data_IF_147397634570
#
_entry.id   IF_147397634570
#
_cell.length_a   1.000
_cell.length_b   1.000
_cell.length_c   1.000
_cell.angle_alpha   90.00
_cell.angle_beta   90.00
_cell.angle_gamma   90.00
#
_symmetry.space_group_name_H-M   'P 1'
#
loop_
_entity.id
_entity.type
_entity.pdbx_description
1 polymer ?
#
# COMPACT_ATOMS: atom_id res chain seq x y z
N UNK A 1 18.35 18.47 -18.88
CA UNK A 1 17.81 18.79 -17.80
C UNK A 1 16.07 19.09 -17.63
N UNK A 2 15.84 19.55 -18.77
CA UNK A 2 14.22 19.93 -18.93
C UNK A 2 13.62 18.49 -19.33
N UNK A 3 14.26 17.29 -19.59
CA UNK A 3 13.61 16.13 -19.61
C UNK A 3 14.00 15.04 -18.66
N UNK A 4 15.06 15.53 -17.37
CA UNK A 4 15.18 15.15 -16.30
C UNK A 4 14.01 15.31 -15.34
N UNK A 5 13.08 16.26 -15.69
CA UNK A 5 12.59 16.75 -14.71
C UNK A 5 10.98 16.64 -15.01
N UNK A 6 10.20 15.75 -16.22
CA UNK A 6 9.39 15.52 -16.09
C UNK A 6 9.65 14.05 -16.33
N UNK A 7 10.68 12.99 -16.16
CA UNK A 7 10.60 12.08 -15.61
C UNK A 7 10.35 11.57 -14.30
N UNK A 8 11.29 12.64 -13.52
CA UNK A 8 11.04 12.45 -12.05
C UNK A 8 9.25 13.25 -11.33
N UNK A 9 8.75 13.63 -12.19
CA UNK A 9 7.27 13.80 -11.98
C UNK A 9 6.83 12.89 -12.14
N UNK A 10 6.80 11.83 -13.25
CA UNK A 10 6.43 10.41 -13.48
C UNK A 10 6.72 9.07 -12.40
N UNK A 11 8.06 9.41 -11.43
CA UNK A 11 8.33 8.91 -10.82
C UNK A 11 7.35 9.08 -9.48
N UNK A 12 7.05 10.49 -8.96
CA UNK A 12 5.77 10.89 -7.73
C UNK A 12 4.76 10.25 -8.04
N UNK A 13 4.01 9.92 -9.65
CA UNK A 13 3.38 9.51 -9.70
C UNK A 13 2.92 8.09 -9.25
N UNK A 14 4.05 7.14 -9.95
CA UNK A 14 4.34 5.75 -9.48
C UNK A 14 4.02 5.76 -7.48
N UNK A 15 4.76 6.56 -6.83
CA UNK A 15 4.69 6.57 -5.51
C UNK A 15 3.47 6.53 -4.70
N UNK A 16 2.44 7.28 -5.75
CA UNK A 16 0.95 7.11 -5.28
C UNK A 16 0.27 6.02 -5.31
N UNK A 17 0.70 5.24 -6.14
CA UNK A 17 0.55 3.53 -6.84
C UNK A 17 0.80 2.96 -5.70
N UNK A 18 1.34 3.16 -4.64
CA UNK A 18 2.39 2.54 -3.83
C UNK A 18 1.32 2.72 -2.71
N UNK A 19 0.66 3.96 -2.14
CA UNK A 19 -0.70 4.07 -1.45
C UNK A 19 -1.44 3.39 -1.32
N UNK A 20 -1.83 2.82 -2.89
CA UNK A 20 -2.95 2.49 -3.21
C UNK A 20 -2.56 1.14 -3.16
N UNK A 21 -1.19 0.47 -3.25
CA UNK A 21 -1.02 -1.23 -2.47
C UNK A 21 -1.71 -1.37 -1.10
N UNK A 22 -2.47 -1.84 -1.14
CA UNK A 22 -3.23 -2.90 -0.29
C UNK A 22 -2.56 -3.78 -0.49
N UNK A 23 -1.56 -4.40 0.07
CA UNK A 23 -0.49 -5.96 0.14
C UNK A 23 -1.36 -7.02 -1.10
N UNK A 24 -1.18 -6.69 -1.76
CA UNK A 24 -1.05 -7.60 -2.69
C UNK A 24 -1.60 -9.23 -2.80
N UNK A 25 -1.27 -9.41 -1.32
CA UNK A 25 -0.80 -10.73 -0.79
C UNK A 25 -2.62 -11.07 -0.35
N UNK A 26 -3.19 -9.87 0.09
CA UNK A 26 -4.44 -10.60 0.54
C UNK A 26 -5.78 -11.52 -0.29
N UNK A 27 -5.14 -12.56 -0.38
CA UNK A 27 -6.41 -13.09 -1.53
C UNK A 27 -7.81 -12.94 -0.76
N UNK A 28 -8.84 -12.19 -1.40
CA UNK A 28 -9.90 -12.11 -1.32
C UNK A 28 -11.28 -12.66 -1.10
N UNK A 29 -11.27 -13.38 0.41
CA UNK A 29 -12.27 -14.23 -0.09
C UNK A 29 -13.84 -13.57 -0.13
N UNK A 30 -13.94 -13.19 -0.78
CA UNK A 30 -15.40 -12.70 -1.41
C UNK A 30 -16.43 -13.22 -1.66
N UNK A 31 -15.99 -15.53 -1.62
CA UNK A 31 -17.02 -15.14 -2.15
C UNK A 31 -17.77 -16.43 -1.16
N UNK A 32 -18.53 -16.42 -0.36
CA UNK A 32 -19.54 -16.53 0.04
C UNK A 32 -20.71 -15.32 1.28
N UNK A 33 -21.14 -14.59 0.74
CA UNK A 33 -22.39 -13.56 0.95
C UNK A 33 -23.62 -14.32 0.50
N UNK A 34 -24.70 -14.84 1.10
CA UNK A 34 -26.30 -15.14 0.66
C UNK A 34 -26.19 -14.78 -0.38
N UNK A 35 -27.23 -15.36 -1.38
CA UNK A 35 -27.66 -14.59 -2.65
C UNK A 35 -28.37 -13.20 -2.82
N UNK A 36 -29.05 -12.83 -1.74
CA UNK A 36 -29.61 -11.47 -1.71
C UNK A 36 -28.50 -10.12 -1.79
N UNK A 37 -26.83 -10.65 -2.02
CA UNK A 37 -26.09 -9.45 -1.57
C UNK A 37 -25.89 -9.16 -3.57
N UNK A 38 -25.70 -10.18 -4.37
CA UNK A 38 -25.04 -10.03 -5.39
C UNK A 38 -25.25 -8.65 -6.33
N UNK A 39 -25.70 -7.59 -5.97
CA UNK A 39 -25.71 -6.29 -7.00
C UNK A 39 -24.85 -5.13 -6.29
N UNK A 40 -24.73 -5.49 -4.65
CA UNK A 40 -24.12 -4.40 -3.85
C UNK A 40 -22.35 -4.49 -4.21
N UNK A 41 -21.64 -5.69 -4.15
CA UNK A 41 -20.23 -5.83 -4.59
C UNK A 41 -20.05 -5.17 -5.61
N UNK A 42 -20.39 -5.66 -7.25
CA UNK A 42 -20.38 -5.29 -8.24
C UNK A 42 -20.75 -3.72 -8.15
N UNK A 43 -21.58 -2.87 -7.92
CA UNK A 43 -21.63 -1.39 -7.82
C UNK A 43 -20.27 -0.58 -7.00
N UNK A 44 -19.87 -1.13 -6.08
CA UNK A 44 -19.07 -0.84 -5.32
C UNK A 44 -17.62 -0.90 -5.74
N UNK A 45 -17.44 -2.00 -6.58
CA UNK A 45 -15.96 -2.06 -7.31
C UNK A 45 -16.11 -1.56 -8.80
N UNK A 46 -16.96 -1.02 -9.18
CA UNK A 46 -17.24 -0.27 -10.64
C UNK A 46 -17.17 1.29 -10.13
N UNK A 47 -17.77 1.63 -9.11
CA UNK A 47 -17.51 2.89 -8.33
C UNK A 47 -16.41 2.93 -7.89
N UNK A 48 -15.64 2.16 -7.52
CA UNK A 48 -13.96 2.00 -6.87
C UNK A 48 -13.24 2.26 -8.11
N UNK A 49 -13.36 1.56 -9.20
CA UNK A 49 -12.57 1.98 -10.42
C UNK A 49 -13.05 3.59 -10.87
N UNK A 50 -14.24 3.67 -10.87
CA UNK A 50 -14.25 5.07 -11.68
C UNK A 50 -13.90 6.36 -10.56
N UNK A 51 -13.74 5.77 -9.72
CA UNK A 51 -13.13 7.13 -8.81
C UNK A 51 -11.59 7.19 -8.94
N UNK A 52 -11.14 5.80 -8.92
CA UNK A 52 -9.57 5.39 -9.14
C UNK A 52 -9.20 5.84 -10.48
N UNK A 53 -9.68 5.79 -12.03
CA UNK A 53 -10.05 6.35 -13.06
C UNK A 53 -9.87 7.85 -13.08
N UNK A 54 -10.31 8.47 -12.49
CA UNK A 54 -10.74 9.60 -12.19
C UNK A 54 -9.48 10.20 -11.29
N UNK A 55 -8.93 9.79 -10.60
CA UNK A 55 -7.75 9.72 -9.96
C UNK A 55 -6.61 10.02 -10.77
N UNK A 56 -6.46 8.80 -11.33
CA UNK A 56 -5.70 8.57 -12.49
C UNK A 56 -5.27 9.43 -13.21
N UNK A 57 -6.49 10.13 -14.19
CA UNK A 57 -6.96 11.30 -15.50
C UNK A 57 -6.64 12.27 -14.24
N UNK A 58 -6.55 13.16 -13.04
CA UNK A 58 -6.69 14.46 -12.74
C UNK A 58 -5.10 14.04 -12.23
N UNK A 59 -4.61 13.03 -11.55
CA UNK A 59 -2.92 13.43 -11.40
C UNK A 59 -2.19 13.81 -12.69
N UNK A 60 -1.97 12.74 -13.95
CA UNK A 60 -1.80 12.97 -14.84
C UNK A 60 -1.82 14.56 -15.52
N UNK A 61 -3.21 15.22 -15.45
CA UNK A 61 -3.46 16.45 -15.67
C UNK A 61 -3.07 17.56 -14.96
N UNK A 62 -2.89 16.96 -13.63
CA UNK A 62 -1.76 17.92 -13.06
C UNK A 62 -0.65 18.12 -13.12
N UNK A 63 0.10 17.03 -13.09
CA UNK A 63 1.54 16.77 -13.22
C UNK A 63 2.04 17.62 -15.00
N UNK A 64 1.22 17.17 -15.79
CA UNK A 64 1.06 17.60 -17.15
C UNK A 64 0.83 19.22 -17.14
N UNK A 65 0.29 19.89 -16.69
CA UNK A 65 0.13 21.14 -16.23
C UNK A 65 0.76 21.83 -16.13
N UNK A 66 1.35 21.32 -14.32
CA UNK A 66 2.43 21.66 -13.73
C UNK A 66 3.86 21.69 -14.39
N UNK A 67 3.89 20.59 -15.55
CA UNK A 67 5.46 20.70 -16.03
C UNK A 67 5.10 21.71 -17.14
N UNK A 68 4.11 21.28 -18.08
CA UNK A 68 3.68 22.29 -19.37
C UNK A 68 3.82 24.11 -18.78
N UNK A 69 3.91 24.37 -17.23
CA UNK A 69 3.44 26.20 -16.73
C UNK A 69 5.20 26.31 -16.89
N UNK A 70 5.16 27.44 -16.54
CA UNK A 70 6.16 27.90 -15.61
C UNK A 70 6.72 28.34 -13.95
N UNK A 71 5.56 27.71 -13.75
CA UNK A 71 5.27 27.50 -12.29
C UNK A 71 6.96 26.48 -11.44
N UNK A 72 6.83 25.22 -12.58
CA UNK A 72 8.19 24.37 -12.50
C UNK A 72 9.78 25.44 -11.87
N UNK A 73 9.63 26.40 -13.45
CA UNK A 73 11.03 26.43 -13.07
C UNK A 73 10.88 27.80 -12.08
N UNK A 74 9.81 28.88 -11.47
CA UNK A 74 9.45 29.90 -10.80
C UNK A 74 9.83 29.03 -9.33
N UNK A 75 9.09 28.05 -9.11
CA UNK A 75 9.37 27.13 -8.25
C UNK A 75 11.36 26.90 -7.75
N UNK A 76 11.64 26.48 -8.73
CA UNK A 76 12.87 26.13 -8.65
C UNK A 76 14.01 27.09 -8.55
N UNK A 77 13.89 28.35 -8.82
CA UNK A 77 14.56 29.80 -9.06
C UNK A 77 14.47 30.24 -7.45
N UNK A 78 12.81 30.17 -7.30
CA UNK A 78 12.94 30.42 -5.73
C UNK A 78 13.45 29.79 -4.83
N UNK A 79 13.45 28.66 -4.86
CA UNK A 79 14.41 27.37 -4.02
C UNK A 79 15.91 27.65 -4.06
N UNK A 80 16.17 28.07 -5.37
CA UNK A 80 17.50 28.12 -5.56
C UNK A 80 17.93 29.14 -4.66
N UNK A 81 17.48 30.59 -4.87
CA UNK A 81 17.80 31.95 -3.55
C UNK A 81 17.76 31.76 -2.42
N UNK A 82 16.76 30.91 -1.98
CA UNK A 82 16.45 30.38 -0.14
C UNK A 82 17.78 29.99 0.34
N UNK A 83 18.30 28.61 -0.83
CA UNK A 83 18.95 27.95 -0.44
C UNK A 83 20.82 28.12 -0.97
N UNK A 84 20.91 29.68 -1.31
CA UNK A 84 22.36 29.99 -1.80
C UNK A 84 22.72 28.99 -2.94
N UNK A 85 22.11 28.83 -3.77
CA UNK A 85 21.90 27.74 -5.04
C UNK A 85 22.48 26.35 -4.67
N UNK A 86 22.54 26.02 -3.77
CA UNK A 86 23.16 24.57 -2.99
C UNK A 86 22.24 23.22 -3.54
N UNK A 87 22.40 23.34 -4.87
CA UNK A 87 21.71 21.97 -5.92
C UNK A 87 21.03 21.16 -4.77
N UNK A 88 22.11 19.93 -3.95
CA UNK A 88 21.30 19.24 -3.05
C UNK A 88 20.00 20.03 -2.15
N UNK A 89 20.19 20.95 -1.56
CA UNK A 89 18.73 21.75 -1.03
C UNK A 89 17.88 21.79 -1.83
N UNK A 90 18.32 22.41 -3.14
CA UNK A 90 17.28 22.58 -4.02
C UNK A 90 15.95 21.68 -4.26
N UNK A 91 16.94 20.46 -4.55
CA UNK A 91 16.03 19.43 -4.91
C UNK A 91 15.52 18.85 -3.84
N UNK A 92 15.54 18.72 -2.55
CA UNK A 92 15.23 17.95 -1.37
C UNK A 92 14.02 19.04 -1.05
N UNK A 93 14.09 20.46 -1.44
CA UNK A 93 12.74 21.27 -1.09
C UNK A 93 12.01 21.03 -1.80
N UNK A 94 12.59 21.04 -3.51
CA UNK A 94 11.51 21.39 -4.58
C UNK A 94 10.62 19.54 -4.35
N UNK A 95 11.32 18.67 -4.11
CA UNK A 95 10.44 17.05 -4.12
C UNK A 95 9.19 17.18 -2.61
N UNK A 96 10.32 17.49 -1.39
CA UNK A 96 9.57 17.75 -0.59
C UNK A 96 7.97 18.79 -0.57
N UNK A 97 8.55 19.85 -1.33
CA UNK A 97 6.89 20.75 -1.49
C UNK A 97 6.36 20.13 -2.58
N UNK A 98 6.80 19.92 -3.60
CA UNK A 98 5.68 18.85 -4.13
C UNK A 98 5.08 17.64 -3.62
N UNK A 99 5.61 16.78 -3.13
CA UNK A 99 5.38 15.58 -2.07
C UNK A 99 4.11 16.27 -1.09
N UNK A 100 3.96 17.46 -0.17
CA UNK A 100 3.18 17.87 0.41
C UNK A 100 1.70 18.55 -0.55
N UNK A 101 2.28 19.20 -1.79
CA UNK A 101 1.07 19.81 -2.25
C UNK A 101 0.39 18.33 -2.93
N UNK A 102 0.96 17.79 -3.54
CA UNK A 102 0.18 16.17 -4.13
C UNK A 102 -0.65 15.71 -3.22
N UNK A 103 -0.18 15.58 -2.04
CA UNK A 103 -1.34 14.77 -0.42
C UNK A 103 -2.08 15.79 -0.08
N UNK A 104 -2.03 17.15 -0.52
CA UNK A 104 -3.23 18.19 0.04
C UNK A 104 -3.95 18.45 -1.26
N UNK A 105 -3.84 18.41 -2.39
CA UNK A 105 -4.90 18.54 -3.55
C UNK A 105 -5.32 16.95 -3.63
N UNK A 106 -5.02 15.87 -3.89
CA UNK A 106 -5.31 14.76 -3.84
C UNK A 106 -5.95 13.81 -2.26
N UNK A 107 -6.16 14.13 -1.27
CA UNK A 107 -6.93 14.13 0.28
C UNK A 107 -7.92 14.01 0.26
N UNK A 108 -8.74 14.85 -0.39
CA UNK A 108 -10.03 14.68 -0.62
C UNK A 108 -10.93 13.52 -1.62
N UNK A 109 -10.01 12.85 -2.37
CA UNK A 109 -9.96 12.25 -3.31
C UNK A 109 -9.97 10.61 -2.56
N UNK A 110 -8.84 10.90 -2.07
CA UNK A 110 -8.22 9.71 -1.61
C UNK A 110 -9.23 8.98 0.08
N UNK A 111 -9.96 9.68 0.59
CA UNK A 111 -10.84 10.05 1.47
C UNK A 111 -12.10 9.61 1.01
N UNK A 112 -12.77 10.40 -0.07
CA UNK A 112 -14.11 9.27 -0.87
C UNK A 112 -13.84 8.08 -1.16
N UNK A 113 -12.52 7.68 -2.11
CA UNK A 113 -12.28 6.36 -2.30
C UNK A 113 -12.11 5.70 -0.91
N UNK A 114 -10.68 5.79 -0.18
CA UNK A 114 -11.06 4.86 1.04
C UNK A 114 -11.61 4.78 2.17
N UNK A 115 -12.08 6.05 2.62
CA UNK A 115 -13.47 5.83 3.43
C UNK A 115 -14.83 5.85 3.31
N UNK A 116 -14.90 6.97 2.74
CA UNK A 116 -16.22 7.25 2.42
C UNK A 116 -17.00 6.44 1.62
N UNK A 117 -16.83 6.12 0.34
CA UNK A 117 -17.03 4.72 -0.39
C UNK A 117 -17.03 3.55 0.61
N UNK A 118 -16.42 3.18 0.71
CA UNK A 118 -16.28 1.64 1.70
C UNK A 118 -17.55 1.36 2.92
N UNK A 119 -17.66 3.37 3.34
CA UNK A 119 -18.77 3.43 4.77
C UNK A 119 -19.94 3.36 3.93
N UNK A 120 -20.49 3.82 2.74
CA UNK A 120 -21.40 3.87 2.23
C UNK A 120 -21.99 2.72 1.64
N UNK A 121 -21.05 1.26 1.75
CA UNK A 121 -21.15 -0.74 1.62
C UNK A 121 -21.46 -0.84 2.96
N UNK A 122 -21.27 -0.77 3.96
CA UNK A 122 -20.86 -1.07 5.54
C UNK A 122 -19.71 -1.94 5.36
N UNK A 123 -18.86 -1.53 4.83
CA UNK A 123 -17.55 -2.33 4.64
C UNK A 123 -16.13 -1.38 5.69
N UNK A 124 -16.58 -0.67 5.90
CA UNK A 124 -15.74 0.34 6.96
C UNK A 124 -16.33 0.38 8.03
N UNK A 125 -15.54 -0.02 9.51
CA UNK A 125 -16.02 -0.01 10.87
C UNK A 125 -15.44 1.40 11.42
N UNK A 126 -13.94 1.69 10.56
CA UNK A 126 -13.35 2.27 10.83
C UNK A 126 -13.80 4.65 10.88
N UNK A 127 -13.57 5.25 12.11
CA UNK A 127 -13.81 6.34 12.00
C UNK A 127 -13.21 7.17 10.93
N UNK A 128 -13.39 8.22 10.84
CA UNK A 128 -12.34 9.14 9.76
C UNK A 128 -11.70 9.73 10.47
N UNK A 129 -11.38 10.48 11.64
CA UNK A 129 -10.21 10.31 12.27
C UNK A 129 -9.25 9.38 12.76
N UNK A 130 -9.63 7.94 12.30
CA UNK A 130 -8.85 6.96 12.58
C UNK A 130 -8.30 6.59 10.89
N UNK A 131 -9.25 6.76 10.16
CA UNK A 131 -8.55 6.76 8.88
C UNK A 131 -7.70 8.08 8.35
N UNK A 132 -7.33 9.28 8.38
CA UNK A 132 -6.65 10.54 8.48
C UNK A 132 -5.54 10.10 9.56
N UNK A 133 -5.45 9.58 10.46
CA UNK A 133 -4.20 8.91 11.16
C UNK A 133 -3.47 7.50 10.22
N UNK A 134 -4.34 6.90 10.13
CA UNK A 134 -3.46 5.42 9.31
C UNK A 134 -3.35 6.11 7.75
N UNK A 135 -4.27 7.41 7.13
CA UNK A 135 -3.71 7.84 6.04
C UNK A 135 -2.15 8.50 6.31
N UNK A 136 -1.80 9.46 7.40
CA UNK A 136 -1.06 9.99 7.22
C UNK A 136 0.43 9.22 7.82
N UNK A 137 0.05 7.54 8.02
CA UNK A 137 1.04 7.06 8.59
C UNK A 137 1.56 6.42 7.11
N UNK A 138 0.34 5.93 6.44
CA UNK A 138 1.13 5.67 4.80
C UNK A 138 1.66 6.30 3.93
N UNK A 139 1.00 7.56 4.24
CA UNK A 139 1.86 8.47 3.05
C UNK A 139 3.54 8.94 3.98
N UNK A 140 3.64 9.25 5.32
CA UNK A 140 4.84 9.29 5.50
C UNK A 140 5.90 7.74 4.99
N UNK A 141 5.31 6.51 5.43
CA UNK A 141 6.22 5.77 4.69
C UNK A 141 6.22 6.19 3.56
N UNK A 142 5.23 6.16 2.33
CA UNK A 142 5.12 6.36 1.30
C UNK A 142 6.47 7.69 0.88
N UNK A 143 6.42 8.34 1.34
CA UNK A 143 6.99 9.81 0.73
C UNK A 143 9.02 9.47 1.59
N UNK A 144 8.91 8.41 2.46
CA UNK A 144 10.25 8.30 2.67
C UNK A 144 11.03 6.92 2.06
N UNK A 145 10.21 6.09 1.40
CA UNK A 145 10.60 5.39 0.53
C UNK A 145 10.84 5.93 -0.93
N UNK A 146 10.00 6.91 -0.94
CA UNK A 146 9.78 7.01 -2.37
C UNK A 146 11.33 9.12 -2.27
N UNK A 147 11.33 9.22 -1.54
CA UNK A 147 12.66 10.12 -2.01
C UNK A 147 14.00 9.30 -1.45
N UNK A 148 13.83 8.37 -0.77
CA UNK A 148 15.14 7.29 -0.60
C UNK A 148 15.57 6.59 -3.04
N UNK A 149 14.37 6.47 -2.84
CA UNK A 149 14.24 6.22 -4.35
C UNK A 149 15.07 6.98 -5.62
N UNK A 150 14.15 8.41 -5.14
CA UNK A 150 14.46 9.32 -6.34
C UNK A 150 15.90 9.91 -6.11
N UNK A 151 16.25 9.90 -5.04
CA UNK A 151 17.41 10.52 -4.35
C UNK A 151 18.49 9.40 -5.10
N UNK A 152 18.44 8.12 -5.05
CA UNK A 152 19.23 6.57 -5.42
C UNK A 152 19.41 7.34 -6.90
N UNK A 153 18.34 7.47 -7.85
CA UNK A 153 18.29 7.70 -9.05
C UNK A 153 18.74 8.70 -9.07
N UNK A 154 18.56 10.10 -9.06
CA UNK A 154 19.49 11.60 -8.91
C UNK A 154 20.77 11.25 -8.58
N UNK A 155 21.13 10.66 -8.10
CA UNK A 155 23.02 9.99 -7.22
C UNK A 155 23.16 8.93 -8.52
N UNK A 156 22.36 8.28 -9.46
CA UNK A 156 22.80 7.36 -10.61
C UNK A 156 23.00 8.28 -11.44
N UNK A 157 21.78 9.00 -11.93
CA UNK A 157 22.36 10.18 -13.09
C UNK A 157 23.45 11.29 -13.04
N UNK A 158 23.68 11.30 -11.66
CA UNK A 158 24.89 12.31 -11.60
C UNK A 158 25.90 11.46 -11.35
N UNK A 159 26.14 10.54 -11.47
CA UNK A 159 27.51 9.80 -11.36
C UNK A 159 27.66 8.41 -12.49
N UNK A 160 26.40 8.28 -13.08
CA UNK A 160 26.71 7.42 -14.28
C UNK A 160 25.80 7.65 -15.69
N UNK A 161 25.89 9.04 -16.28
CA UNK A 161 25.09 9.10 -16.79
C UNK A 161 24.97 8.95 -18.07
N UNK A 162 25.66 7.47 -18.87
CA UNK A 162 25.12 7.11 -20.10
C UNK A 162 24.64 5.24 -19.24
N UNK A 163 24.64 5.17 -18.51
CA UNK A 163 24.58 4.02 -17.78
C UNK A 163 23.37 4.11 -16.66
N UNK A 164 22.71 4.77 -16.10
CA UNK A 164 22.24 5.29 -15.48
C UNK A 164 20.68 4.62 -15.06
N UNK A 165 20.34 3.93 -16.77
CA UNK A 165 18.56 3.53 -16.39
C UNK A 165 18.67 2.32 -16.05
N UNK A 166 19.62 1.54 -16.24
CA UNK A 166 19.73 -0.38 -16.50
C UNK A 166 19.77 -0.50 -14.83
N UNK A 167 20.79 0.89 -14.07
CA UNK A 167 21.16 0.63 -12.67
C UNK A 167 20.01 0.74 -11.52
N UNK A 168 19.37 1.41 -11.97
CA UNK A 168 17.65 2.18 -11.69
C UNK A 168 16.63 1.41 -11.47
N UNK A 169 16.78 0.67 -12.63
CA UNK A 169 15.82 -0.80 -12.87
C UNK A 169 16.21 -1.70 -11.84
N UNK A 170 17.65 -1.99 -11.86
CA UNK A 170 17.62 -3.14 -11.02
C UNK A 170 17.72 -2.88 -9.47
N UNK A 171 17.84 -1.29 -8.98
CA UNK A 171 17.78 -0.62 -7.56
C UNK A 171 16.24 -0.89 -7.39
N UNK A 172 15.51 -0.37 -8.17
CA UNK A 172 13.59 -0.50 -8.40
C UNK A 172 13.70 -1.71 -8.07
N UNK A 173 13.76 -2.72 -8.76
CA UNK A 173 13.45 -3.99 -9.06
C UNK A 173 13.76 -4.84 -7.65
N UNK A 174 15.27 -4.36 -7.30
CA UNK A 174 15.44 -4.99 -6.16
C UNK A 174 14.74 -4.17 -4.94
N UNK A 175 14.17 -3.08 -4.68
CA UNK A 175 13.99 -2.49 -3.65
C UNK A 175 12.62 -3.02 -3.42
N UNK A 176 11.90 -2.86 -4.84
CA UNK A 176 10.09 -3.71 -4.75
C UNK A 176 10.19 -5.17 -3.60
N UNK A 177 11.30 -6.49 -4.91
CA UNK A 177 11.33 -7.94 -3.75
C UNK A 177 11.87 -7.50 -2.29
N UNK A 178 12.40 -6.47 -1.94
CA UNK A 178 12.85 -6.32 -0.22
C UNK A 178 11.85 -6.02 0.08
N UNK A 179 10.76 -5.14 -0.19
CA UNK A 179 9.30 -4.18 0.34
C UNK A 179 8.46 -5.53 0.27
N UNK A 180 8.37 -6.07 -1.07
CA UNK A 180 7.31 -7.38 -0.71
C UNK A 180 7.13 -8.53 -0.11
N UNK A 181 8.60 -8.63 0.30
CA UNK A 181 8.98 -9.53 1.53
C UNK A 181 9.11 -9.00 2.46
N UNK A 182 9.51 -8.42 3.25
CA UNK A 182 9.46 -7.22 4.57
C UNK A 182 8.40 -6.43 4.84
N UNK A 183 7.28 -5.93 3.78
CA UNK A 183 6.11 -5.18 4.62
C UNK A 183 5.36 -5.77 5.54
N UNK A 184 4.75 -7.20 5.44
CA UNK A 184 4.52 -8.16 6.21
C UNK A 184 4.93 -8.38 7.77
N UNK A 185 6.24 -8.15 8.04
CA UNK A 185 6.64 -8.05 8.93
C UNK A 185 7.01 -6.75 9.96
N UNK A 186 6.87 -5.56 9.19
CA UNK A 186 7.32 -4.34 9.49
C UNK A 186 6.28 -3.32 9.11
N UNK A 187 5.37 -3.50 7.96
CA UNK A 187 4.44 -2.54 7.76
C UNK A 187 2.97 -3.04 8.40
N UNK A 188 2.62 -4.43 8.39
CA UNK A 188 1.79 -4.76 9.11
C UNK A 188 1.54 -4.49 10.63
N UNK A 189 2.59 -4.65 11.49
CA UNK A 189 2.57 -4.45 12.84
C UNK A 189 2.77 -2.83 13.33
N UNK A 190 2.44 -2.10 12.42
CA UNK A 190 2.41 -0.28 12.30
C UNK A 190 0.55 0.18 12.65
N UNK A 191 -0.29 -0.73 11.90
CA UNK A 191 -1.33 -1.10 11.40
C UNK A 191 -2.66 -1.46 12.68
N UNK A 192 -1.94 -2.74 12.59
CA UNK A 192 -2.69 -3.78 13.30
C UNK A 192 -1.97 -4.80 14.62
N UNK A 193 -2.83 -4.86 15.64
CA UNK A 193 -2.21 -5.37 16.22
C UNK A 193 -2.23 -7.02 16.75
N UNK A 194 -0.90 -7.88 16.84
CA UNK A 194 -0.97 -9.41 16.83
C UNK A 194 -0.89 -9.79 18.02
N UNK A 195 -1.63 -10.64 18.27
CA UNK A 195 -1.61 -11.62 19.65
C UNK A 195 -1.45 -13.30 18.87
N UNK A 196 -1.49 -14.44 19.87
CA UNK A 196 -1.28 -15.18 19.53
C UNK A 196 -2.53 -16.10 19.83
N UNK A 197 -3.19 -17.23 18.56
CA UNK A 197 -4.47 -17.37 18.77
C UNK A 197 -4.52 -18.88 19.92
N UNK A 198 -5.53 -18.18 20.86
CA UNK A 198 -5.49 -18.52 21.99
C UNK A 198 -6.66 -20.01 22.00
N UNK A 199 -7.28 -20.37 20.94
CA UNK A 199 -7.91 -21.70 20.57
C UNK A 199 -6.97 -22.68 20.62
N UNK A 200 -6.49 -23.84 21.67
CA UNK A 200 -5.85 -25.11 21.30
C UNK A 200 -6.40 -25.48 20.01
N UNK A 201 -7.49 -25.86 20.19
CA UNK A 201 -8.31 -26.91 19.11
C UNK A 201 -8.02 -26.39 17.56
N UNK A 202 -8.21 -24.97 17.55
CA UNK A 202 -8.29 -24.80 15.67
C UNK A 202 -6.44 -24.31 15.55
N UNK A 203 -5.62 -24.58 16.41
CA UNK A 203 -4.41 -24.15 16.61
C UNK A 203 -3.26 -25.72 16.06
N UNK A 204 -4.09 -26.85 16.52
CA UNK A 204 -4.20 -27.97 16.17
C UNK A 204 -4.21 -28.52 14.97
N UNK A 205 -5.24 -27.74 14.74
CA UNK A 205 -6.13 -28.48 13.66
C UNK A 205 -5.57 -27.90 12.10
N UNK A 206 -4.90 -26.87 12.19
CA UNK A 206 -4.53 -25.77 11.29
C UNK A 206 -2.48 -26.70 11.36
N UNK A 207 -2.21 -26.65 12.45
CA UNK A 207 -0.47 -27.41 12.24
C UNK A 207 -0.93 -28.67 11.66
N UNK A 208 -1.96 -29.64 12.08
CA UNK A 208 -2.14 -30.96 11.11
C UNK A 208 -2.43 -30.64 9.90
N UNK A 209 -2.87 -29.94 9.22
CA UNK A 209 -3.11 -28.97 8.12
C UNK A 209 -2.29 -28.55 7.06
N UNK A 210 -1.37 -27.97 7.90
CA UNK A 210 0.44 -27.69 7.39
C UNK A 210 1.16 -28.42 7.04
N UNK A 211 1.09 -29.40 7.81
CA UNK A 211 1.94 -30.82 8.19
C UNK A 211 1.75 -31.00 7.00
N UNK A 212 0.46 -31.52 6.62
CA UNK A 212 -0.02 -32.29 5.77
C UNK A 212 0.14 -31.44 3.95
N UNK A 213 0.24 -29.96 3.94
CA UNK A 213 0.47 -29.39 2.96
C UNK A 213 2.21 -29.18 2.74
N UNK A 214 2.92 -29.93 3.78
CA UNK A 214 4.61 -29.65 3.71
C UNK A 214 4.42 -28.14 4.08
N UNK A 215 3.93 -27.26 4.56
CA UNK A 215 4.44 -25.86 5.12
C UNK A 215 4.93 -25.83 6.68
N UNK A 216 6.06 -25.30 6.75
CA UNK A 216 6.83 -25.44 8.31
C UNK A 216 6.03 -24.24 8.94
N UNK A 217 4.98 -24.50 9.79
CA UNK A 217 4.67 -22.87 10.82
C UNK A 217 5.00 -22.45 11.42
N UNK A 218 5.55 -20.97 11.72
CA UNK A 218 6.10 -21.12 12.97
C UNK A 218 5.19 -20.51 14.18
N UNK A 219 3.98 -19.97 13.43
CA UNK A 219 3.09 -19.30 14.75
C UNK A 219 1.99 -18.95 14.12
N UNK A 220 0.53 -19.31 14.80
CA UNK A 220 -0.69 -18.67 14.10
C UNK A 220 -1.03 -17.60 15.12
N UNK A 221 -0.85 -16.68 14.59
CA UNK A 221 -1.81 -15.24 14.83
C UNK A 221 -2.99 -14.64 14.88
N UNK A 222 -3.76 -13.99 15.58
CA UNK A 222 -5.17 -13.50 14.74
C UNK A 222 -4.66 -11.69 15.30
N UNK A 223 -5.28 -11.09 14.27
CA UNK A 223 -5.20 -9.57 14.28
C UNK A 223 -6.40 -9.11 14.42
N UNK A 224 -6.31 -7.73 14.74
CA UNK A 224 -7.34 -6.60 14.63
C UNK A 224 -8.05 -6.05 13.58
N UNK A 225 -8.68 -6.79 12.74
CA UNK A 225 -9.01 -6.25 11.45
C UNK A 225 -10.48 -5.58 11.68
N UNK A 226 -11.02 -6.32 12.17
CA UNK A 226 -12.87 -5.98 12.61
C UNK A 226 -12.77 -4.41 13.34
N UNK A 227 -11.57 -3.64 13.77
CA UNK A 227 -12.00 -2.29 13.54
C UNK A 227 -11.39 -1.41 12.63
N UNK A 228 -11.13 -2.19 11.48
CA UNK A 228 -10.94 -1.06 9.68
C UNK A 228 -12.01 -1.74 9.56
N UNK A 229 -12.34 -2.80 9.42
CA UNK A 229 -13.31 -3.53 8.18
C UNK A 229 -14.14 -4.36 8.43
N UNK A 230 -14.95 -4.56 8.38
CA UNK A 230 -16.47 -5.73 8.41
C UNK A 230 -15.62 -7.48 7.63
N UNK A 231 -14.76 -7.02 6.47
CA UNK A 231 -14.33 -8.27 5.73
C UNK A 231 -13.28 -8.96 6.68
N UNK A 232 -13.91 -10.18 6.56
CA UNK A 232 -13.27 -11.32 7.13
C UNK A 232 -11.97 -11.77 6.14
N UNK A 233 -11.00 -11.93 6.75
CA UNK A 233 -9.23 -12.67 5.95
C UNK A 233 -8.47 -13.05 6.87
N UNK A 234 -7.73 -14.19 6.54
CA UNK A 234 -6.80 -15.07 6.63
C UNK A 234 -5.36 -15.02 5.72
N UNK A 235 -4.40 -15.08 6.03
CA UNK A 235 -2.67 -14.90 4.94
C UNK A 235 -1.89 -16.08 5.75
N UNK A 236 -0.84 -15.98 4.73
CA UNK A 236 -0.03 -17.01 5.02
C UNK A 236 1.05 -15.92 4.45
N UNK A 237 2.30 -15.69 5.68
CA UNK A 237 3.24 -14.72 5.47
C UNK A 237 4.80 -15.22 5.67
N UNK A 238 5.36 -14.96 5.14
CA UNK A 238 7.14 -15.10 5.21
C UNK A 238 7.38 -16.22 4.53
N UNK A 239 9.34 -16.56 4.32
CA UNK A 239 9.20 -17.20 3.76
C UNK A 239 9.82 -19.01 4.32
N UNK A 240 9.41 -20.00 3.93
CA UNK A 240 10.28 -21.24 4.57
C UNK A 240 10.00 -21.55 6.03
N UNK A 241 11.05 -21.12 6.54
CA UNK A 241 11.27 -21.25 8.29
C UNK A 241 10.37 -20.45 8.86
N UNK A 242 9.82 -19.02 8.09
CA UNK A 242 9.57 -17.91 8.88
C UNK A 242 8.12 -18.03 8.91
N UNK A 243 7.45 -19.05 8.46
CA UNK A 243 6.19 -18.59 7.82
C UNK A 243 5.13 -18.85 8.92
N UNK A 244 4.46 -17.74 8.69
CA UNK A 244 3.09 -17.57 9.89
C UNK A 244 1.51 -17.52 9.39
N UNK A 245 0.92 -17.92 9.78
CA UNK A 245 -0.25 -17.66 9.34
C UNK A 245 -1.52 -16.63 10.28
N UNK A 246 -1.84 -15.84 9.77
CA UNK A 246 -2.71 -14.32 10.31
C UNK A 246 -4.11 -14.89 10.18
N UNK A 247 -4.61 -14.50 11.03
CA UNK A 247 -6.09 -15.05 11.06
C UNK A 247 -6.64 -13.86 11.69
N UNK A 248 -7.84 -13.19 10.88
CA UNK A 248 -8.16 -11.93 11.35
C UNK A 248 -9.67 -12.36 12.81
N UNK A 249 -9.84 -11.13 13.49
CA UNK A 249 -10.57 -11.41 14.26
C UNK A 249 -12.08 -11.84 13.91
N UNK A 250 -12.60 -10.71 13.05
CA UNK A 250 -13.65 -10.96 12.45
C UNK A 250 -14.11 -12.57 11.61
N UNK A 251 -13.11 -12.53 10.91
CA UNK A 251 -13.11 -14.52 10.80
C UNK A 251 -13.12 -15.02 12.01
N UNK A 252 -12.75 -14.87 12.61
CA UNK A 252 -12.84 -16.37 14.31
C UNK A 252 -14.04 -16.24 14.73
N UNK A 253 -15.04 -14.94 14.54
CA UNK A 253 -16.13 -14.77 15.36
C UNK A 253 -17.09 -14.79 14.34
N UNK A 254 -17.52 -14.89 13.40
CA UNK A 254 -18.59 -15.14 12.07
C UNK A 254 -18.12 -16.23 11.25
N UNK A 255 -17.01 -17.15 11.37
CA UNK A 255 -16.79 -18.25 10.71
C UNK A 255 -17.05 -19.60 11.93
N UNK A 256 -17.33 -20.72 11.23
CA UNK A 256 -17.43 -21.84 11.88
C UNK A 256 -15.67 -22.33 12.17
N UNK A 257 -15.16 -23.74 12.68
CA UNK A 257 -14.07 -23.59 12.48
C UNK A 257 -13.98 -24.77 11.46
N UNK A 258 -14.50 -24.95 10.99
CA UNK A 258 -14.42 -26.14 9.49
C UNK A 258 -14.36 -24.52 8.53
N UNK A 259 -14.94 -23.76 8.53
CA UNK A 259 -14.85 -22.76 7.37
C UNK A 259 -13.62 -22.15 7.49
N UNK A 260 -13.11 -22.24 8.98
CA UNK A 260 -11.89 -21.50 8.98
C UNK A 260 -10.38 -22.39 8.42
N UNK A 261 -11.02 -23.45 8.70
CA UNK A 261 -9.87 -24.50 7.91
C UNK A 261 -9.79 -24.46 6.93
N UNK A 262 -11.00 -24.42 6.00
CA UNK A 262 -11.45 -24.46 4.42
C UNK A 262 -10.72 -23.34 4.05
N UNK A 263 -10.39 -22.37 4.63
CA UNK A 263 -10.03 -20.73 4.16
C UNK A 263 -8.32 -21.00 4.07
N UNK A 264 -8.01 -21.76 5.48
CA UNK A 264 -6.54 -21.94 5.74
C UNK A 264 -6.03 -23.08 4.79
N UNK A 265 -6.81 -23.61 4.46
CA UNK A 265 -6.27 -24.99 3.25
C UNK A 265 -6.18 -24.26 2.14
N UNK A 266 -7.33 -22.89 1.59
CA UNK A 266 -6.87 -22.46 0.43
C UNK A 266 -5.88 -21.58 0.07
N UNK A 267 -5.23 -20.97 1.49
CA UNK A 267 -4.18 -20.27 1.48
C UNK A 267 -2.91 -21.08 1.65
N UNK A 268 -2.70 -22.21 2.10
CA UNK A 268 -1.88 -23.12 2.04
C UNK A 268 -1.60 -24.32 0.56
N UNK A 269 -2.14 -23.93 -0.41
CA UNK A 269 -2.31 -24.28 -1.60
C UNK A 269 -1.55 -23.31 -2.62
N UNK A 270 -1.22 -21.79 -2.14
CA UNK A 270 -1.06 -21.05 -3.00
C UNK A 270 0.32 -20.64 -2.50
#
# INVERSE_FOLDING_TARGET
MRDEMIFISTIIVSCSIVSDCRPFILCEIERRQPQAASRKPRNFQRRKLELTLLAAVLEFLVIFLFAASSLNIRLREFLGYLTGNTGGLVFTFYILILAIAHEILFLPLSYLKGHRLEKSYDLSTQTGSAWFRDHLKMSGIGWIIGFVAIFCVYFLIARYPDRWWWRAGLLIWGGYILLVKFAPLFLFPLFFKFTPLESEELTGRIRELSEKAGVRVKGIFQFDMSRKTRAANAALTGLGSTCRILLADNLLSQYSTDEIISVVAHELGH
#
